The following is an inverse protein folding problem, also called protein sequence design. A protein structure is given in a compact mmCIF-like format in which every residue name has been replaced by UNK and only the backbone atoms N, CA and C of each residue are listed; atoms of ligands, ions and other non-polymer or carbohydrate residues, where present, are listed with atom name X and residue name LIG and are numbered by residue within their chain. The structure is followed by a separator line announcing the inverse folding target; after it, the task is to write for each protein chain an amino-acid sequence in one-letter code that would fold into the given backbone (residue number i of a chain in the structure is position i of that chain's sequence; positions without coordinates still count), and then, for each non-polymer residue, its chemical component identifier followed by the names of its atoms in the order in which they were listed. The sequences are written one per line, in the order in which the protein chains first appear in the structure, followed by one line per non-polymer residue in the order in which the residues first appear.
data_IF_560650001458
#
_entry.id   IF_560650001458
#
_cell.length_a   1.000
_cell.length_b   1.000
_cell.length_c   1.000
_cell.angle_alpha   90.00
_cell.angle_beta   90.00
_cell.angle_gamma   90.00
#
_symmetry.space_group_name_H-M   'P 1'
#
loop_
_entity.id
_entity.type
_entity.pdbx_description
1 polymer ?
#
# COMPACT_ATOMS: atom_id res chain seq x y z
N UNK A 1 20.87 23.55 -3.26
CA UNK A 1 19.94 22.35 -4.35
C UNK A 1 18.82 22.18 -4.29
N UNK A 2 17.99 22.63 -5.46
CA UNK A 2 16.71 22.69 -5.21
C UNK A 2 15.61 21.45 -4.87
N UNK A 3 14.84 21.49 -3.86
CA UNK A 3 14.70 20.85 -3.31
C UNK A 3 13.56 19.90 -4.36
N UNK A 4 13.78 18.23 -4.48
CA UNK A 4 13.12 17.71 -5.18
C UNK A 4 11.25 17.95 -5.35
N UNK A 5 10.81 18.30 -6.38
CA UNK A 5 9.51 18.38 -6.37
C UNK A 5 9.26 17.00 -5.72
N UNK A 6 7.77 16.81 -4.48
CA UNK A 6 6.86 15.58 -4.24
C UNK A 6 6.62 15.30 -5.24
N UNK A 7 6.27 14.42 -6.00
CA UNK A 7 5.63 14.11 -6.60
C UNK A 7 4.19 14.17 -5.84
N UNK A 8 2.71 14.91 -6.96
CA UNK A 8 1.64 14.53 -6.66
C UNK A 8 0.93 13.09 -6.33
N UNK A 9 0.67 12.73 -5.58
CA UNK A 9 -0.13 11.27 -5.02
C UNK A 9 -0.74 11.71 -4.92
N UNK A 10 -2.43 10.96 -5.51
CA UNK A 10 -3.32 11.22 -5.46
C UNK A 10 -4.24 9.85 -5.43
N UNK A 11 -5.27 9.93 -4.99
CA UNK A 11 -6.06 8.04 -4.70
C UNK A 11 -6.24 8.13 -6.51
N UNK A 12 -5.93 6.37 -6.43
CA UNK A 12 -6.45 5.77 -7.64
C UNK A 12 -4.84 5.33 -8.16
N UNK A 13 -3.83 6.40 -8.07
CA UNK A 13 -2.73 6.29 -7.98
C UNK A 13 -2.00 4.55 -7.94
N UNK A 14 -1.34 4.09 -9.34
CA UNK A 14 -0.93 3.22 -8.90
C UNK A 14 0.53 3.32 -8.47
N UNK A 15 1.78 2.27 -7.38
CA UNK A 15 2.52 2.68 -7.35
C UNK A 15 3.28 1.28 -7.92
N UNK A 16 4.31 1.43 -8.46
CA UNK A 16 5.83 0.76 -8.60
C UNK A 16 5.94 0.24 -7.47
N UNK A 17 6.12 -0.73 -6.56
CA UNK A 17 7.26 -0.67 -5.31
C UNK A 17 8.15 -1.90 -5.43
N UNK A 18 9.39 -1.18 -5.35
CA UNK A 18 10.94 -2.19 -5.29
C UNK A 18 10.49 -3.45 -4.32
N UNK A 19 10.31 -4.27 -4.39
CA UNK A 19 10.62 -5.39 -3.63
C UNK A 19 11.54 -6.57 -3.23
N UNK A 20 11.96 -7.22 -4.94
CA UNK A 20 12.75 -8.37 -5.01
C UNK A 20 13.98 -7.39 -5.50
N UNK A 21 15.31 -8.35 -5.97
CA UNK A 21 16.27 -7.46 -6.41
C UNK A 21 16.01 -7.26 -8.15
N UNK A 22 14.99 -8.25 -8.77
CA UNK A 22 14.49 -7.94 -10.10
C UNK A 22 12.90 -7.98 -10.45
N UNK A 23 12.37 -7.62 -9.15
CA UNK A 23 10.86 -7.59 -9.24
C UNK A 23 10.26 -6.68 -7.82
N UNK A 24 9.11 -6.11 -8.56
CA UNK A 24 8.18 -5.11 -7.87
C UNK A 24 6.71 -5.21 -7.78
N UNK A 25 5.85 -4.49 -6.67
CA UNK A 25 4.75 -5.09 -6.26
C UNK A 25 4.00 -4.14 -6.50
N UNK A 26 2.62 -4.08 -7.19
CA UNK A 26 1.93 -3.05 -7.47
C UNK A 26 1.05 -2.61 -5.87
N UNK A 27 1.08 -1.78 -6.05
CA UNK A 27 0.37 -0.57 -4.50
C UNK A 27 -0.54 0.26 -5.49
N UNK A 28 -1.94 0.24 -5.01
CA UNK A 28 -2.77 1.56 -5.30
C UNK A 28 -3.12 2.11 -3.88
N UNK A 29 -2.75 3.40 -4.15
CA UNK A 29 -3.56 4.94 -3.34
C UNK A 29 -4.92 4.69 -3.05
N UNK A 30 -5.37 4.35 -1.77
CA UNK A 30 -6.81 4.37 -1.79
C UNK A 30 -7.13 5.43 -1.01
N UNK A 31 -6.25 6.31 0.09
CA UNK A 31 -6.43 7.51 -0.06
C UNK A 31 -5.27 7.98 0.55
N UNK A 32 -5.54 9.62 0.18
CA UNK A 32 -4.71 10.47 0.38
C UNK A 32 -4.72 11.58 1.70
N UNK A 33 -4.29 11.34 2.91
CA UNK A 33 -5.12 12.39 4.32
C UNK A 33 -4.30 13.63 4.26
N UNK A 34 -5.51 14.39 4.58
CA UNK A 34 -5.53 15.75 4.77
C UNK A 34 -5.19 16.19 6.14
N UNK A 35 -5.69 15.37 7.29
CA UNK A 35 -5.51 15.34 8.75
C UNK A 35 -4.59 14.97 9.16
N UNK A 36 -3.62 13.87 8.79
CA UNK A 36 -2.28 12.99 8.97
C UNK A 36 -1.52 13.98 7.80
N UNK A 37 -0.89 14.30 8.15
CA UNK A 37 0.03 15.40 7.04
C UNK A 37 1.29 14.10 6.68
N UNK A 38 1.27 14.46 5.37
CA UNK A 38 1.58 13.25 4.34
C UNK A 38 1.26 12.00 4.42
N UNK A 39 0.08 11.65 5.19
CA UNK A 39 -0.61 9.79 5.33
C UNK A 39 -0.61 9.95 4.03
N UNK A 40 -0.97 8.24 3.82
CA UNK A 40 -1.72 7.95 2.87
C UNK A 40 -2.10 6.57 3.06
N UNK A 41 -2.88 5.63 2.33
CA UNK A 41 -2.96 4.55 2.59
C UNK A 41 -2.63 3.97 0.95
N UNK A 42 -2.19 2.38 1.22
CA UNK A 42 -1.76 1.84 0.42
C UNK A 42 -2.87 0.09 0.58
N UNK A 43 -3.08 -0.38 -1.03
CA UNK A 43 -3.43 -1.50 -1.04
C UNK A 43 -2.89 -2.29 -2.00
N UNK A 44 -1.88 -3.22 -1.50
CA UNK A 44 -0.87 -3.83 -2.16
C UNK A 44 -1.75 -5.48 -3.29
N UNK A 45 -1.09 -5.61 -4.17
CA UNK A 45 -1.57 -6.70 -4.61
C UNK A 45 -0.88 -7.86 -4.69
N UNK A 46 -1.54 -8.87 -4.45
CA UNK A 46 -0.73 -10.62 -4.46
C UNK A 46 0.49 -10.67 -4.93
N UNK A 47 0.54 -10.26 -6.00
CA UNK A 47 1.32 -10.34 -7.46
C UNK A 47 2.98 -9.73 -7.78
N UNK A 48 3.89 -10.27 -8.19
CA UNK A 48 4.77 -9.68 -8.61
C UNK A 48 4.82 -9.75 -9.57
N UNK A 49 5.71 -8.34 -10.42
CA UNK A 49 5.62 -8.23 -11.68
C UNK A 49 7.38 -8.01 -11.86
N UNK A 50 7.83 -8.26 -12.83
CA UNK A 50 9.55 -8.42 -13.74
C UNK A 50 9.06 -6.72 -13.77
N UNK A 51 10.80 -6.59 -14.50
CA UNK A 51 10.92 -5.10 -14.68
C UNK A 51 10.40 -4.28 -15.93
N UNK A 52 10.36 -5.09 -16.79
CA UNK A 52 9.82 -4.81 -18.08
C UNK A 52 8.74 -4.68 -18.15
N UNK A 53 7.89 -5.54 -17.19
CA UNK A 53 6.41 -5.76 -17.26
C UNK A 53 5.62 -4.00 -17.50
N UNK A 54 4.71 -3.71 -18.47
CA UNK A 54 4.18 -2.80 -18.07
C UNK A 54 2.81 -2.84 -17.98
N UNK A 55 2.57 -3.07 -16.82
CA UNK A 55 1.24 -2.79 -15.63
C UNK A 55 -0.02 -2.28 -16.56
N UNK A 56 -0.96 -2.74 -16.42
CA UNK A 56 -2.35 -2.99 -17.09
C UNK A 56 -3.64 -2.68 -15.83
N UNK A 57 -4.44 -2.57 -15.87
CA UNK A 57 -5.75 -2.31 -14.91
C UNK A 57 -6.29 -3.60 -14.75
N UNK A 58 -5.73 -4.47 -15.67
CA UNK A 58 -6.78 -5.78 -15.83
C UNK A 58 -5.66 -6.60 -15.21
N UNK A 59 -4.37 -6.26 -14.60
CA UNK A 59 -3.43 -7.26 -13.97
C UNK A 59 -3.38 -7.02 -12.63
N UNK A 60 -4.23 -6.60 -12.39
CA UNK A 60 -4.43 -6.19 -11.14
C UNK A 60 -6.19 -6.31 -10.06
N UNK A 61 -6.13 -7.85 -9.51
CA UNK A 61 -7.45 -8.54 -9.21
C UNK A 61 -7.19 -8.13 -8.06
N UNK A 62 -8.79 -8.19 -6.89
CA UNK A 62 -8.86 -7.98 -5.47
C UNK A 62 -8.92 -9.54 -5.58
N UNK A 63 -8.50 -9.77 -4.02
CA UNK A 63 -8.23 -8.92 -2.77
C UNK A 63 -7.20 -8.56 -3.02
N UNK A 64 -7.03 -7.67 -1.93
CA UNK A 64 -5.60 -7.16 -1.78
C UNK A 64 -4.48 -7.96 -0.67
N UNK A 65 -3.54 -8.12 -0.70
CA UNK A 65 -2.54 -9.20 -0.17
C UNK A 65 -2.64 -9.23 1.72
N UNK A 66 -2.84 -8.40 2.10
CA UNK A 66 -3.53 -7.76 3.45
C UNK A 66 -4.33 -6.58 3.85
N UNK A 67 -4.78 -6.20 5.33
CA UNK A 67 -5.29 -4.91 5.42
C UNK A 67 -4.53 -4.02 4.50
N UNK A 68 -5.41 -2.43 4.36
CA UNK A 68 -4.20 -1.13 3.57
C UNK A 68 -3.54 -1.05 4.79
N UNK A 69 -2.30 -0.23 4.56
CA UNK A 69 -1.44 -0.13 5.23
C UNK A 69 -0.85 1.51 5.34
N UNK A 70 -0.82 2.11 6.38
CA UNK A 70 -0.63 3.61 6.24
C UNK A 70 0.76 3.44 6.29
N UNK A 71 0.98 4.87 5.12
CA UNK A 71 2.63 5.35 5.33
C UNK A 71 2.75 6.57 4.62
N UNK A 72 3.68 7.26 4.59
CA UNK A 72 4.15 8.30 3.72
C UNK A 72 4.17 8.53 2.47
N UNK A 73 3.18 9.46 1.67
CA UNK A 73 3.16 9.99 0.44
C UNK A 73 4.88 10.00 0.04
N UNK A 74 5.63 10.78 1.13
CA UNK A 74 7.22 11.27 0.54
C UNK A 74 7.91 9.97 0.35
N UNK A 75 7.46 8.80 0.71
CA UNK A 75 8.37 7.69 -0.03
C UNK A 75 8.09 7.66 -1.71
N UNK A 76 7.01 8.40 -2.14
CA UNK A 76 7.05 7.95 -4.10
C UNK A 76 7.94 9.14 -4.13
N UNK A 77 8.77 8.67 -5.19
CA UNK A 77 10.13 9.60 -4.94
C UNK A 77 11.31 9.38 -4.72
N UNK A 78 11.54 9.25 -3.31
CA UNK A 78 12.66 9.49 -2.08
C UNK A 78 12.89 7.73 -2.27
N UNK A 79 12.36 6.90 -2.13
CA UNK A 79 12.30 5.36 -2.05
C UNK A 79 12.26 4.54 -3.60
N UNK A 80 12.50 5.24 -4.46
CA UNK A 80 12.45 4.63 -5.68
C UNK A 80 10.90 4.26 -6.17
N UNK A 81 9.95 4.75 -5.49
CA UNK A 81 8.58 4.32 -5.85
C UNK A 81 7.99 5.19 -6.85
N UNK A 82 7.45 4.73 -7.62
CA UNK A 82 6.67 5.37 -9.24
C UNK A 82 5.72 5.11 -9.63
N UNK A 83 4.73 6.22 -9.77
CA UNK A 83 3.54 6.07 -10.09
C UNK A 83 3.41 5.58 -11.45
N UNK A 84 2.70 4.57 -11.80
CA UNK A 84 2.21 3.94 -12.84
C UNK A 84 1.37 4.14 -13.79
N UNK A 85 0.84 4.13 -13.61
CA UNK A 85 -1.10 4.88 -13.68
C UNK A 85 -1.87 5.79 -12.44
N UNK A 86 -3.04 5.65 -13.64
CA UNK A 86 -3.95 5.88 -12.12
C UNK A 86 -5.26 5.53 -12.80
N UNK A 87 -6.07 4.48 -11.62
CA UNK A 87 -6.88 3.52 -11.85
C UNK A 87 -7.97 3.60 -10.48
N UNK A 88 -8.61 4.73 -10.61
CA UNK A 88 -9.37 4.96 -9.74
C UNK A 88 -10.98 4.10 -9.54
N UNK A 89 -11.37 3.49 -11.15
CA UNK A 89 -12.24 2.50 -10.97
C UNK A 89 -12.11 1.35 -10.16
N UNK A 90 -10.95 1.24 -9.81
CA UNK A 90 -10.84 -0.02 -8.74
C UNK A 90 -10.44 0.40 -7.53
N UNK A 91 -11.12 1.68 -7.37
CA UNK A 91 -11.76 2.32 -5.82
C UNK A 91 -13.20 1.82 -5.64
N UNK A 92 -13.42 2.01 -6.46
CA UNK A 92 -15.03 1.44 -6.01
C UNK A 92 -15.32 -0.10 -5.67
N UNK A 93 -14.31 -0.87 -6.22
CA UNK A 93 -14.64 -2.50 -5.88
C UNK A 93 -13.39 -2.50 -4.58
N UNK A 94 -13.27 -1.48 -4.12
CA UNK A 94 -11.83 -1.73 -3.17
C UNK A 94 -12.55 -1.36 -1.66
N UNK A 95 -12.75 -2.48 -0.68
CA UNK A 95 -13.00 -2.16 0.97
C UNK A 95 -12.65 -0.95 1.19
N UNK A 96 -13.85 -0.21 2.17
CA UNK A 96 -13.84 0.45 2.42
C UNK A 96 -12.43 0.65 3.95
N UNK A 97 -11.83 1.42 3.54
CA UNK A 97 -10.58 2.18 4.79
C UNK A 97 -11.33 2.38 5.42
N UNK A 98 -11.38 1.78 6.97
CA UNK A 98 -11.75 2.38 8.14
C UNK A 98 -10.54 1.86 9.28
N UNK A 99 -10.32 2.85 9.64
CA UNK A 99 -9.00 2.30 10.53
C UNK A 99 -8.94 3.16 12.07
N UNK A 100 -8.33 2.82 12.91
CA UNK A 100 -8.15 3.69 14.43
C UNK A 100 -7.22 4.79 15.22
N UNK A 101 -7.82 5.59 15.10
CA UNK A 101 -6.62 6.51 15.99
C UNK A 101 -6.91 6.71 17.35
N UNK A 102 -6.32 5.81 18.12
CA UNK A 102 -6.89 5.59 19.70
C UNK A 102 -8.01 4.89 19.51
N UNK A 103 -9.09 5.20 20.29
CA UNK A 103 -10.81 5.07 20.46
C UNK A 103 -11.33 5.42 19.04
N UNK A 104 -11.25 6.25 18.68
CA UNK A 104 -11.70 6.89 17.67
C UNK A 104 -11.45 6.04 16.02
N UNK A 105 -12.45 5.94 15.32
CA UNK A 105 -13.03 5.18 13.93
C UNK A 105 -12.78 6.53 12.77
N UNK A 106 -12.37 6.36 12.01
CA UNK A 106 -11.77 6.91 11.01
C UNK A 106 -12.53 6.27 9.58
N UNK A 107 -13.02 7.11 8.40
CA UNK A 107 -13.81 6.36 7.00
C UNK A 107 -12.39 7.35 6.44
N UNK A 108 -11.63 7.39 5.55
CA UNK A 108 -10.78 8.23 5.08
C UNK A 108 -10.23 9.57 6.69
N UNK A 109 -10.37 10.54 5.84
CA UNK A 109 -10.45 11.41 7.09
C UNK A 109 -11.66 12.58 8.14
N UNK A 110 -12.67 11.40 7.83
CA UNK A 110 -13.85 11.67 8.34
C UNK A 110 -14.10 10.63 9.72
N UNK A 111 -14.57 11.45 11.16
CA UNK A 111 -15.19 10.88 11.98
C UNK A 111 -16.20 10.24 11.71
N UNK A 112 -16.09 8.12 12.09
CA UNK A 112 -17.02 7.34 11.59
C UNK A 112 -17.46 6.77 13.27
N UNK A 113 -17.34 7.17 14.01
CA UNK A 113 -17.34 6.80 15.19
C UNK A 113 -16.30 6.72 16.42
N UNK A 114 -16.60 5.63 17.48
CA UNK A 114 -15.76 5.07 18.22
C UNK A 114 -15.73 3.58 18.12
N UNK A 115 -14.79 2.59 18.56
CA UNK A 115 -14.07 1.65 18.71
C UNK A 115 -14.93 1.23 20.25
N UNK A 116 -15.47 0.09 20.12
CA UNK A 116 -15.66 -0.75 21.57
C UNK A 116 -14.66 -1.69 21.82
N UNK A 117 -14.51 -1.98 23.06
CA UNK A 117 -13.74 -2.36 23.74
C UNK A 117 -13.25 -3.89 23.12
N UNK A 118 -14.18 -4.76 23.17
CA UNK A 118 -14.33 -5.99 22.11
C UNK A 118 -13.79 -5.93 20.72
N UNK A 119 -14.23 -4.85 19.94
CA UNK A 119 -13.89 -4.46 18.59
C UNK A 119 -12.63 -4.02 18.34
N UNK A 120 -12.01 -4.09 19.00
CA UNK A 120 -10.72 -3.71 19.19
C UNK A 120 -9.63 -3.85 18.05
N UNK A 121 -9.50 -5.34 18.05
CA UNK A 121 -9.13 -5.86 17.22
C UNK A 121 -9.61 -6.31 15.52
N UNK A 122 -10.83 -5.39 15.39
CA UNK A 122 -11.17 -5.71 13.96
C UNK A 122 -11.12 -4.64 13.62
N UNK A 123 -10.34 -3.45 14.26
CA UNK A 123 -9.86 -1.73 12.76
C UNK A 123 -8.67 -2.08 13.09
N UNK A 124 -7.76 -1.81 12.18
CA UNK A 124 -6.30 -1.50 12.02
C UNK A 124 -6.27 -0.14 12.77
N UNK A 125 -5.27 -0.38 13.63
CA UNK A 125 -4.48 1.43 13.93
C UNK A 125 -3.91 1.98 12.90
N UNK A 126 -3.69 3.44 12.80
CA UNK A 126 -3.12 4.04 12.16
C UNK A 126 -1.69 4.01 12.76
N UNK A 127 -0.27 3.08 12.10
CA UNK A 127 0.51 3.04 12.34
C UNK A 127 1.26 3.40 11.32
N UNK A 128 2.04 4.26 11.48
CA UNK A 128 2.83 4.89 9.94
C UNK A 128 4.15 3.47 9.84
N UNK A 129 4.24 3.18 8.71
CA UNK A 129 5.13 2.07 8.45
C UNK A 129 6.41 2.92 7.37
N UNK A 130 7.42 2.88 7.81
CA UNK A 130 8.73 3.87 6.90
C UNK A 130 8.69 2.48 6.02
N UNK A 131 9.33 3.18 4.90
CA UNK A 131 9.49 2.27 3.67
C UNK A 131 10.20 1.10 3.65
N UNK A 132 11.45 1.54 4.21
CA UNK A 132 12.01 0.02 4.59
C UNK A 132 11.27 -1.62 5.04
N UNK A 133 10.40 -0.87 6.07
CA UNK A 133 9.51 -1.43 7.05
C UNK A 133 8.46 -2.27 6.03
N UNK A 134 8.37 -1.99 5.59
CA UNK A 134 6.96 -1.88 4.73
C UNK A 134 7.22 -2.90 3.17
N UNK A 135 8.69 -2.78 2.92
CA UNK A 135 9.30 -3.12 1.71
C UNK A 135 9.81 -4.63 2.46
N UNK A 136 10.49 -4.42 3.30
CA UNK A 136 10.76 -5.95 3.94
C UNK A 136 9.85 -6.78 4.27
N UNK A 137 8.43 -6.33 4.82
CA UNK A 137 7.37 -7.03 4.66
C UNK A 137 6.58 -7.50 3.47
N UNK A 138 6.81 -6.94 2.72
CA UNK A 138 6.33 -7.25 1.41
C UNK A 138 7.36 -8.17 0.36
N UNK A 139 9.03 -8.07 0.59
CA UNK A 139 9.63 -9.39 0.39
C UNK A 139 9.30 -10.38 1.21
N UNK A 140 9.46 -10.74 2.39
CA UNK A 140 8.83 -11.92 3.09
C UNK A 140 7.95 -12.41 2.59
N UNK A 141 6.46 -11.50 2.19
CA UNK A 141 5.24 -11.73 1.79
C UNK A 141 5.35 -12.56 0.34
N UNK A 142 5.92 -11.76 -0.55
CA UNK A 142 5.95 -12.17 -1.99
C UNK A 142 7.14 -12.98 -2.69
N UNK A 143 8.50 -12.15 -2.04
CA UNK A 143 9.58 -12.88 -2.62
C UNK A 143 10.04 -14.20 -1.99
N UNK A 144 9.27 -14.75 -0.69
CA UNK A 144 10.14 -15.93 -0.21
C UNK A 144 9.70 -17.45 -0.61
N UNK A 145 8.25 -17.40 -1.46
CA UNK A 145 8.03 -18.54 -2.38
C UNK A 145 9.02 -18.50 -3.65
N UNK A 146 10.35 -18.42 -4.03
CA UNK A 146 11.12 -18.17 -4.81
C UNK A 146 11.99 -18.64 -4.43
N UNK A 147 12.28 -20.03 -3.53
CA UNK A 147 13.10 -21.01 -3.38
C UNK A 147 13.24 -22.14 -4.00
N UNK A 148 13.06 -22.66 -5.11
CA UNK A 148 13.40 -24.11 -6.25
C UNK A 148 14.29 -24.80 -5.13
N UNK A 149 14.22 -25.57 -3.80
CA UNK A 149 15.12 -26.23 -3.11
C UNK A 149 14.12 -27.09 -2.24
N UNK A 150 14.01 -28.60 -2.38
CA UNK A 150 14.48 -29.58 -2.71
C UNK A 150 14.12 -31.17 -2.94
N UNK A 151 14.40 -31.76 -4.48
CA UNK A 151 14.57 -32.94 -4.14
C UNK A 151 14.51 -33.06 -3.18
N UNK A 152 14.32 -34.55 -2.68
CA UNK A 152 13.87 -35.66 -1.33
C UNK A 152 14.46 -36.79 -2.56
N UNK A 153 15.63 -36.81 -2.59
CA UNK A 153 16.25 -38.11 -3.04
C UNK A 153 16.45 -39.16 -2.23
#
# INVERSE_FOLDING_TARGET
MPRPKTPRVQEGDVLRVPVCSDKYAAAIVLHVSEYIRNGMVLGFFPRLFGPEHKLQESDLELPFLETPKWTSKLLVGQQGWEVVGNWSALLKTAPPVIFRIGASLYRGDEPAGRVDADRWADYPEVLVWGGQALENHLRRRLCAESTPGGDNG
#
